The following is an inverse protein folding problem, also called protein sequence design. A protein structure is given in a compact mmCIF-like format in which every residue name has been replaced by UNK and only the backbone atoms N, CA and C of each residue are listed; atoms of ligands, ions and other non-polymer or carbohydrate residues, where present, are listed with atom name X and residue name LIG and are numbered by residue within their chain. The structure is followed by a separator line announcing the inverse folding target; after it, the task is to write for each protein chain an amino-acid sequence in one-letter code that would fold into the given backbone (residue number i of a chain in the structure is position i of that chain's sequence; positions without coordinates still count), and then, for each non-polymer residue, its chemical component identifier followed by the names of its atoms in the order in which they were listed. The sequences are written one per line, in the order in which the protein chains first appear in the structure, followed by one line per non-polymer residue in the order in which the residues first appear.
data_IF_852946196002
#
_entry.id   IF_852946196002
#
_cell.length_a   1.000
_cell.length_b   1.000
_cell.length_c   1.000
_cell.angle_alpha   90.00
_cell.angle_beta   90.00
_cell.angle_gamma   90.00
#
_symmetry.space_group_name_H-M   'P 1'
#
loop_
_entity.id
_entity.type
_entity.pdbx_description
1 polymer ?
#
# COMPACT_ATOMS: atom_id res chain seq x y z
N UNK A 1 43.24 -45.56 -33.42
CA UNK A 1 41.91 -44.80 -33.11
C UNK A 1 42.04 -44.36 -31.19
N UNK A 2 41.48 -43.42 -30.40
CA UNK A 2 40.61 -42.58 -31.19
C UNK A 2 40.01 -41.76 -29.95
N UNK A 3 40.38 -40.34 -29.91
CA UNK A 3 39.71 -38.87 -29.36
C UNK A 3 39.74 -39.44 -27.31
N UNK A 4 40.24 -38.15 -26.80
CA UNK A 4 39.43 -38.10 -25.16
C UNK A 4 38.08 -37.79 -24.99
N UNK A 5 38.02 -38.07 -23.78
CA UNK A 5 37.03 -37.12 -23.49
C UNK A 5 37.14 -36.42 -21.54
N UNK A 6 37.15 -35.42 -21.41
CA UNK A 6 37.15 -34.90 -20.26
C UNK A 6 35.91 -34.86 -20.07
N UNK A 7 34.85 -34.89 -18.90
CA UNK A 7 34.04 -34.48 -18.49
C UNK A 7 33.51 -33.94 -16.95
N UNK A 8 33.81 -32.80 -17.03
CA UNK A 8 34.15 -32.01 -15.74
C UNK A 8 32.12 -31.79 -15.60
N UNK A 9 32.19 -31.68 -14.53
CA UNK A 9 30.27 -31.96 -14.14
C UNK A 9 30.33 -31.34 -13.20
N UNK A 10 29.77 -29.79 -14.04
CA UNK A 10 29.55 -28.71 -13.22
C UNK A 10 28.55 -28.30 -12.15
N UNK A 11 28.71 -28.42 -10.74
CA UNK A 11 27.71 -27.60 -9.79
C UNK A 11 26.98 -26.94 -10.16
N UNK A 12 25.61 -26.86 -10.57
CA UNK A 12 24.39 -26.23 -10.64
C UNK A 12 24.08 -25.59 -9.43
N UNK A 13 24.44 -24.53 -9.22
CA UNK A 13 23.78 -23.38 -8.21
C UNK A 13 22.53 -23.10 -8.52
N UNK A 14 21.67 -23.88 -7.48
CA UNK A 14 19.99 -23.22 -8.02
C UNK A 14 20.31 -22.07 -7.18
N UNK A 15 20.26 -21.00 -8.11
CA UNK A 15 19.91 -19.68 -8.05
C UNK A 15 18.55 -19.44 -7.62
N UNK A 16 17.88 -19.24 -6.39
CA UNK A 16 16.73 -18.37 -5.66
C UNK A 16 16.82 -17.65 -6.52
N UNK A 17 16.10 -17.15 -7.57
CA UNK A 17 16.08 -15.33 -8.16
C UNK A 17 14.82 -15.21 -6.88
N UNK A 18 15.16 -14.40 -6.23
CA UNK A 18 14.16 -13.77 -4.93
C UNK A 18 13.79 -12.32 -6.42
N UNK A 19 12.90 -12.54 -6.85
CA UNK A 19 12.05 -11.66 -7.37
C UNK A 19 11.48 -10.54 -6.46
N UNK A 20 12.78 -9.39 -5.77
CA UNK A 20 12.65 -8.67 -5.24
C UNK A 20 11.67 -7.96 -6.07
N UNK A 21 10.20 -7.89 -5.24
CA UNK A 21 9.20 -6.78 -6.54
C UNK A 21 9.71 -5.19 -5.58
N UNK A 22 10.37 -4.51 -6.45
CA UNK A 22 10.70 -3.66 -6.45
C UNK A 22 9.75 -2.20 -6.04
N UNK A 23 9.42 -2.55 -4.59
CA UNK A 23 7.52 -1.51 -4.13
C UNK A 23 8.67 -0.20 -4.39
N UNK A 24 8.39 0.98 -5.32
CA UNK A 24 8.56 1.74 -5.37
C UNK A 24 8.53 2.29 -3.67
N UNK A 25 9.92 3.06 -3.82
CA UNK A 25 9.90 3.59 -2.78
C UNK A 25 10.57 4.86 -2.72
N UNK A 26 9.92 5.90 -2.68
CA UNK A 26 10.45 7.34 -2.45
C UNK A 26 11.46 7.62 -1.92
N UNK A 27 12.54 7.86 -1.64
CA UNK A 27 13.78 7.34 -1.00
C UNK A 27 14.83 9.06 -0.50
N UNK A 28 13.98 10.23 -0.80
CA UNK A 28 14.38 11.48 -0.72
C UNK A 28 12.89 12.08 0.60
N UNK A 29 13.92 12.19 1.52
CA UNK A 29 13.25 12.71 2.96
C UNK A 29 13.81 13.77 2.74
N UNK A 30 12.89 14.75 2.67
CA UNK A 30 13.20 16.65 2.63
C UNK A 30 11.35 17.13 2.27
N UNK A 31 10.46 15.88 1.90
CA UNK A 31 9.70 16.10 1.32
C UNK A 31 8.08 16.48 1.78
N UNK A 32 7.45 17.60 1.00
CA UNK A 32 5.87 18.35 1.45
C UNK A 32 4.84 16.96 1.52
N UNK A 33 5.05 15.89 2.17
CA UNK A 33 4.18 14.57 2.43
C UNK A 33 3.11 14.88 3.21
N UNK A 34 1.72 15.06 3.25
CA UNK A 34 0.97 15.02 4.10
C UNK A 34 0.81 13.98 4.99
N UNK A 35 0.71 12.52 4.30
CA UNK A 35 0.33 11.58 4.77
C UNK A 35 1.23 10.21 4.02
N UNK A 36 1.61 9.09 5.01
CA UNK A 36 1.86 8.11 4.27
C UNK A 36 1.46 6.87 4.47
N UNK A 37 0.59 6.53 3.88
CA UNK A 37 0.03 4.92 4.26
C UNK A 37 0.59 3.61 3.39
N UNK A 38 0.43 2.57 3.82
CA UNK A 38 0.47 1.36 3.44
C UNK A 38 -0.28 0.32 3.10
N UNK A 39 -0.29 -0.27 1.81
CA UNK A 39 -1.62 -1.07 1.48
C UNK A 39 -1.08 -2.46 1.24
N UNK A 40 -1.75 -3.35 1.75
CA UNK A 40 -2.31 -4.79 1.51
C UNK A 40 -3.06 -5.53 0.84
N UNK A 41 -2.77 -7.00 0.00
CA UNK A 41 -4.02 -8.07 -0.92
C UNK A 41 -4.38 -8.88 -0.16
N UNK A 42 -4.43 -8.74 1.72
CA UNK A 42 -4.83 -9.71 2.39
C UNK A 42 -4.90 -8.89 4.04
N UNK A 43 -6.08 -9.29 4.51
CA UNK A 43 -6.17 -8.88 5.78
C UNK A 43 -4.80 -8.79 6.70
N UNK A 44 -4.90 -8.23 8.02
CA UNK A 44 -3.82 -8.21 8.87
C UNK A 44 -2.36 -7.42 8.82
N UNK A 45 -2.20 -6.21 8.14
CA UNK A 45 -1.34 -5.18 8.68
C UNK A 45 -0.73 -4.87 10.04
N UNK A 46 -0.17 -4.40 10.35
CA UNK A 46 1.53 -4.79 9.35
C UNK A 46 1.85 -6.47 9.58
N UNK A 47 1.56 -7.05 8.64
CA UNK A 47 2.21 -8.54 8.41
C UNK A 47 1.67 -9.39 7.74
N UNK A 48 0.61 -9.01 7.27
CA UNK A 48 0.31 -9.50 5.30
C UNK A 48 1.89 -9.78 4.70
N UNK A 49 1.59 -10.78 4.07
CA UNK A 49 2.40 -11.42 2.95
C UNK A 49 2.54 -10.93 1.70
N UNK A 50 1.14 -9.98 1.50
CA UNK A 50 0.90 -9.72 -0.18
C UNK A 50 1.15 -7.42 0.28
N UNK A 51 2.04 -7.22 0.59
CA UNK A 51 2.55 -5.41 0.70
C UNK A 51 2.50 -5.46 -1.21
N UNK A 52 1.11 -4.23 -0.74
CA UNK A 52 1.07 -3.42 -2.42
C UNK A 52 1.87 -2.37 -2.67
N UNK A 53 2.37 -1.76 -1.93
CA UNK A 53 3.32 -0.87 -1.42
C UNK A 53 2.92 0.27 -0.72
N UNK A 54 3.57 1.93 -0.42
CA UNK A 54 3.39 2.65 0.38
C UNK A 54 2.99 3.81 -0.22
N UNK A 55 2.28 4.35 -0.08
CA UNK A 55 1.16 5.80 -0.65
C UNK A 55 1.73 6.62 -0.30
N UNK A 56 2.42 7.97 -1.28
CA UNK A 56 2.49 8.99 -0.41
C UNK A 56 1.52 9.97 -0.90
N UNK A 57 0.65 10.76 0.10
CA UNK A 57 -0.74 12.06 -0.42
C UNK A 57 0.94 13.47 -0.42
N UNK A 58 1.22 14.15 -1.23
CA UNK A 58 1.23 16.06 -0.84
C UNK A 58 0.09 16.68 0.28
N UNK A 59 0.69 17.67 0.48
CA UNK A 59 -0.58 18.94 1.12
C UNK A 59 -1.68 19.13 0.38
N UNK A 60 -1.02 19.36 -0.63
CA UNK A 60 -1.98 19.74 -1.61
C UNK A 60 -3.08 18.79 -2.67
N UNK A 61 -3.12 17.38 -1.57
CA UNK A 61 -4.20 16.66 -2.41
C UNK A 61 -5.35 16.22 -1.20
N UNK A 62 -5.71 17.52 -0.78
CA UNK A 62 -7.36 17.81 0.23
C UNK A 62 -8.19 17.96 -0.99
N UNK A 63 -8.95 16.90 0.00
CA UNK A 63 -10.19 16.24 -0.63
C UNK A 63 -10.50 15.88 -1.92
N UNK A 64 -9.53 15.27 -2.92
CA UNK A 64 -9.30 14.68 -3.78
C UNK A 64 -9.54 13.78 -3.61
N UNK A 65 -10.27 12.71 -4.59
CA UNK A 65 -10.54 11.36 -4.54
C UNK A 65 -9.29 10.76 -5.13
N UNK A 66 -8.65 9.83 -4.93
CA UNK A 66 -7.55 9.00 -5.33
C UNK A 66 -8.11 6.80 -5.53
N UNK A 67 -8.34 6.91 -6.48
CA UNK A 67 -8.65 5.43 -7.07
C UNK A 67 -7.31 4.93 -6.41
N UNK A 68 -7.55 3.53 -6.10
CA UNK A 68 -6.57 2.62 -6.15
C UNK A 68 -6.91 1.78 -7.55
N UNK A 69 -5.59 1.45 -8.17
CA UNK A 69 -5.11 0.86 -9.14
C UNK A 69 -6.45 -0.78 -9.63
N UNK A 70 -7.04 -0.78 -10.51
CA UNK A 70 -8.17 -1.91 -10.77
C UNK A 70 -7.06 -2.98 -11.26
N UNK A 71 -5.92 -3.01 -11.36
CA UNK A 71 -4.72 -4.84 -10.89
C UNK A 71 -4.67 -4.97 -9.85
N UNK A 72 -5.16 -4.42 -8.60
CA UNK A 72 -4.39 -4.29 -7.29
C UNK A 72 -6.24 -4.36 -6.55
N UNK A 73 -6.12 -5.50 -5.23
CA UNK A 73 -7.12 -5.93 -4.54
C UNK A 73 -6.51 -5.00 -3.19
N UNK A 74 -7.07 -4.54 -2.48
CA UNK A 74 -6.50 -3.49 -1.20
C UNK A 74 -7.60 -4.24 -0.15
N UNK A 75 -7.18 -5.10 0.44
CA UNK A 75 -7.82 -5.50 1.79
C UNK A 75 -7.39 -4.91 3.04
N UNK A 76 -6.30 -4.39 3.38
CA UNK A 76 -6.07 -3.38 4.70
C UNK A 76 -4.97 -2.54 4.48
N UNK A 77 -4.86 -1.71 5.16
CA UNK A 77 -3.98 -0.28 5.01
C UNK A 77 -3.65 0.24 6.57
N UNK A 78 -2.53 0.45 6.25
CA UNK A 78 -2.19 1.15 7.92
C UNK A 78 -1.26 2.38 7.62
N UNK A 79 -2.04 3.71 7.99
CA UNK A 79 -1.11 5.14 8.18
C UNK A 79 0.12 5.30 9.04
N UNK A 80 1.25 4.83 7.87
CA UNK A 80 2.77 4.93 8.51
C UNK A 80 2.99 6.73 9.41
N UNK A 81 2.37 7.53 8.48
CA UNK A 81 3.11 8.75 9.03
C UNK A 81 1.54 9.93 8.81
N UNK A 82 1.25 10.66 9.34
CA UNK A 82 0.32 11.97 9.12
C UNK A 82 0.98 13.28 9.81
N UNK A 83 1.97 14.26 8.56
CA UNK A 83 2.13 15.55 9.28
C UNK A 83 0.99 16.49 9.21
N UNK A 84 0.28 16.43 10.42
CA UNK A 84 -0.58 18.33 10.67
C UNK A 84 -0.22 19.30 11.58
N UNK A 85 -0.08 19.91 11.14
CA UNK A 85 0.01 21.75 12.04
C UNK A 85 -0.52 21.22 13.23
N UNK A 86 0.29 22.33 13.90
CA UNK A 86 -0.35 22.08 15.59
C UNK A 86 -2.09 22.49 15.87
N UNK A 87 -2.65 22.96 14.46
CA UNK A 87 -4.01 23.68 14.53
C UNK A 87 -4.84 22.86 13.56
N UNK A 88 -4.39 22.06 12.64
CA UNK A 88 -4.57 21.63 11.63
C UNK A 88 -5.09 20.01 12.14
N UNK A 89 -6.41 19.12 12.16
CA UNK A 89 -6.53 17.65 11.55
C UNK A 89 -6.60 17.24 10.52
N UNK A 90 -6.27 16.16 10.17
CA UNK A 90 -6.18 15.46 9.00
C UNK A 90 -6.89 13.93 9.28
N UNK A 91 -7.48 13.71 8.81
CA UNK A 91 -8.21 12.51 8.14
C UNK A 91 -7.82 11.85 7.27
N UNK A 92 -7.41 10.30 7.28
CA UNK A 92 -7.66 9.42 5.68
C UNK A 92 -8.92 9.05 5.97
N UNK A 93 -9.70 9.15 4.58
CA UNK A 93 -10.67 7.48 4.29
C UNK A 93 -10.24 7.23 3.44
N UNK A 94 -11.35 6.00 3.53
CA UNK A 94 -11.38 4.70 2.48
C UNK A 94 -12.54 4.52 2.40
N UNK A 95 -12.63 3.79 1.12
CA UNK A 95 -14.23 3.74 0.23
C UNK A 95 -14.25 2.43 -0.14
N UNK A 96 -15.32 1.94 -0.83
CA UNK A 96 -15.52 0.93 -1.37
C UNK A 96 -15.95 0.98 -2.76
N UNK A 97 -15.79 2.21 -3.23
CA UNK A 97 -16.18 2.55 -4.74
C UNK A 97 -14.93 3.34 -4.97
N UNK A 98 -15.29 3.26 -6.39
CA UNK A 98 -13.66 4.59 -7.36
C UNK A 98 -13.93 6.14 -6.68
N UNK A 99 -14.97 6.24 -6.56
CA UNK A 99 -15.58 7.95 -6.69
C UNK A 99 -15.76 8.38 -5.57
N UNK A 100 -14.90 7.64 -4.02
CA UNK A 100 -15.01 8.24 -2.87
C UNK A 100 -16.76 8.77 -2.38
N UNK A 101 -17.80 7.56 -2.73
CA UNK A 101 -18.90 7.91 -2.25
C UNK A 101 -19.59 6.73 -1.34
N UNK A 102 -19.28 6.04 -1.25
CA UNK A 102 -19.98 4.35 -0.84
C UNK A 102 -18.73 3.93 0.65
N UNK A 103 -19.62 3.75 1.40
CA UNK A 103 -18.94 3.25 2.89
C UNK A 103 -17.91 3.81 3.61
N UNK A 104 -17.76 5.43 3.56
CA UNK A 104 -17.29 6.40 4.14
C UNK A 104 -16.49 5.71 5.56
N UNK A 105 -15.18 5.41 5.55
CA UNK A 105 -14.46 4.98 6.88
C UNK A 105 -13.40 6.12 7.24
N UNK A 106 -13.09 6.36 8.34
CA UNK A 106 -12.01 7.05 8.87
C UNK A 106 -10.75 5.73 8.51
N UNK A 107 -10.00 5.95 8.83
CA UNK A 107 -8.89 4.79 8.87
C UNK A 107 -8.26 5.51 10.44
N UNK A 108 -7.91 4.23 11.25
CA UNK A 108 -7.16 4.45 12.79
C UNK A 108 -6.46 5.40 12.38
N UNK A 109 -5.73 5.53 13.75
CA UNK A 109 -4.56 6.60 14.43
C UNK A 109 -3.23 5.21 13.55
N UNK A 110 -1.98 6.28 13.19
CA UNK A 110 -0.81 6.34 13.27
C UNK A 110 -0.45 5.00 13.86
N UNK A 111 0.30 3.93 13.00
CA UNK A 111 0.48 2.46 13.39
C UNK A 111 -0.16 1.89 13.70
N UNK A 112 -1.56 2.05 13.16
CA UNK A 112 -3.20 0.99 13.42
C UNK A 112 -3.35 0.64 12.09
N UNK A 113 -3.70 -0.98 12.07
CA UNK A 113 -4.14 -1.61 10.88
C UNK A 113 -5.51 -1.33 10.57
N UNK A 114 -6.60 -0.98 9.62
CA UNK A 114 -7.03 -1.15 9.40
C UNK A 114 -7.49 -2.25 8.31
N UNK A 115 -8.22 -3.31 8.78
CA UNK A 115 -8.95 -4.24 8.14
C UNK A 115 -9.94 -4.33 7.58
N UNK A 116 -10.47 -4.41 5.93
CA UNK A 116 -11.49 -4.40 5.29
C UNK A 116 -12.01 -5.69 5.54
N UNK A 117 -13.23 -5.50 5.85
CA UNK A 117 -14.40 -6.37 6.02
C UNK A 117 -15.95 -6.60 5.54
N UNK A 118 -15.41 -7.33 4.25
CA UNK A 118 -16.89 -7.82 3.47
C UNK A 118 -17.76 -7.99 4.09
N UNK A 119 -19.20 -6.94 3.54
CA UNK A 119 -20.47 -7.96 3.65
C UNK A 119 -20.36 -9.02 2.59
N UNK A 120 -21.45 -10.30 3.11
CA UNK A 120 -21.26 -11.21 2.31
C UNK A 120 -21.69 -10.92 0.77
N UNK A 121 -20.51 -11.14 -0.21
CA UNK A 121 -21.45 -10.53 -2.22
C UNK A 121 -21.14 -9.14 -1.98
N UNK A 122 -20.36 -8.48 -0.86
CA UNK A 122 -19.93 -7.08 -1.34
C UNK A 122 -18.27 -7.21 -2.20
N UNK A 123 -17.63 -6.19 -3.04
CA UNK A 123 -16.30 -6.01 -3.21
C UNK A 123 -15.17 -6.84 -2.41
N UNK A 124 -14.45 -7.49 -2.76
CA UNK A 124 -13.75 -7.77 -1.91
C UNK A 124 -12.27 -6.99 -1.43
N UNK A 125 -12.56 -5.70 -1.93
CA UNK A 125 -11.38 -5.06 -1.68
C UNK A 125 -11.85 -3.36 -1.42
N UNK A 126 -10.95 -2.70 -0.94
CA UNK A 126 -11.64 -1.15 -1.00
C UNK A 126 -11.15 -0.38 -2.58
N UNK A 127 -11.87 0.67 -2.80
CA UNK A 127 -11.49 0.90 -4.58
C UNK A 127 -10.82 2.49 -4.40
N UNK A 128 -11.16 3.02 -3.50
CA UNK A 128 -10.37 4.73 -3.44
C UNK A 128 -10.10 5.12 -1.74
N UNK A 129 -9.60 6.42 -1.86
CA UNK A 129 -9.26 7.02 -0.36
C UNK A 129 -9.22 8.79 -0.81
N UNK A 130 -9.17 9.27 0.43
CA UNK A 130 -9.21 10.55 -0.08
C UNK A 130 -8.61 11.14 1.02
N UNK A 131 -8.20 12.53 1.29
CA UNK A 131 -7.34 12.60 2.88
C UNK A 131 -8.37 14.49 2.64
N UNK A 132 -9.11 14.29 4.34
CA UNK A 132 -9.62 15.48 4.74
C UNK A 132 -9.19 16.33 5.66
N UNK A 133 -8.80 17.75 5.82
CA UNK A 133 -8.19 18.35 7.13
C UNK A 133 -9.72 19.08 7.54
N UNK A 134 -9.66 19.82 8.60
CA UNK A 134 -9.99 20.52 9.30
C UNK A 134 -9.31 21.31 10.46
N UNK A 135 -9.55 22.70 10.36
CA UNK A 135 -9.58 23.41 11.54
C UNK A 135 -10.24 23.01 13.05
N UNK A 136 -9.41 22.88 14.01
CA UNK A 136 -10.15 22.56 15.46
C UNK A 136 -10.66 24.02 15.81
#
# INVERSE_FOLDING_TARGET
MQISNLFIATATTLGLTSNAFIIPRQTNITDEHLANFRTWGAPDCPGATDNEGEWNSQIFNLNICYQFPNDIEVESLELENIDTGVDITCSVYVFTDDDCTVDEVALPPVGQCYNYSPAAGADPGMGSYKIACSDE
#
